data_IF_887439329163
#
_entry.id   IF_887439329163
#
_cell.length_a   1.000
_cell.length_b   1.000
_cell.length_c   1.000
_cell.angle_alpha   90.00
_cell.angle_beta   90.00
_cell.angle_gamma   90.00
#
_symmetry.space_group_name_H-M   'P 1'
#
loop_
_entity.id
_entity.type
_entity.pdbx_description
1 polymer ?
#
# COMPACT_ATOMS: atom_id res chain seq x y z
N UNK A 1 29.31 -17.02 -2.73
CA UNK A 1 29.80 -16.62 -1.25
C UNK A 1 30.59 -15.24 -0.54
N UNK A 2 30.29 -14.70 0.45
CA UNK A 2 30.88 -13.34 0.96
C UNK A 2 31.50 -13.96 2.19
N UNK A 3 32.80 -13.53 2.00
CA UNK A 3 33.30 -14.12 3.66
C UNK A 3 33.71 -12.52 4.33
N UNK A 4 33.61 -12.68 5.21
CA UNK A 4 34.51 -11.46 6.44
C UNK A 4 36.08 -12.02 7.12
N UNK A 5 36.97 -10.93 5.99
CA UNK A 5 38.01 -11.20 6.66
C UNK A 5 38.65 -10.23 7.64
N UNK A 6 39.25 -10.61 8.61
CA UNK A 6 39.88 -9.12 9.83
C UNK A 6 41.02 -9.22 9.35
N UNK A 7 41.48 -8.22 9.03
CA UNK A 7 43.11 -7.58 8.58
C UNK A 7 44.19 -8.19 9.88
N UNK A 8 45.15 -8.24 9.00
CA UNK A 8 46.35 -8.54 10.45
C UNK A 8 47.15 -7.45 10.74
N UNK A 9 47.48 -7.47 12.09
CA UNK A 9 48.26 -6.50 12.97
C UNK A 9 49.12 -5.52 12.05
N UNK A 10 49.15 -4.24 11.72
CA UNK A 10 48.75 -3.21 12.63
C UNK A 10 47.31 -2.59 11.88
N UNK A 11 46.72 -3.44 10.96
CA UNK A 11 45.29 -2.94 10.81
C UNK A 11 44.05 -4.03 10.99
N UNK A 12 43.56 -3.52 11.93
CA UNK A 12 42.30 -4.39 12.90
C UNK A 12 41.63 -4.43 12.09
N UNK A 13 40.97 -3.93 10.64
CA UNK A 13 39.90 -3.71 9.84
C UNK A 13 39.33 -4.71 9.54
N UNK A 14 38.38 -4.75 9.55
CA UNK A 14 37.38 -6.19 8.66
C UNK A 14 36.92 -5.46 7.11
N UNK A 15 37.44 -6.82 6.46
CA UNK A 15 37.44 -6.78 5.02
C UNK A 15 36.17 -8.09 4.36
N UNK A 16 35.52 -7.37 3.34
CA UNK A 16 35.31 -8.37 2.82
C UNK A 16 35.26 -9.06 1.32
N UNK A 17 35.20 -10.29 1.03
CA UNK A 17 35.80 -10.94 -0.12
C UNK A 17 34.78 -11.66 -0.80
N UNK A 18 34.35 -11.39 -1.58
CA UNK A 18 33.09 -12.25 -2.51
C UNK A 18 33.84 -12.79 -3.48
N UNK A 19 33.33 -14.16 -3.31
CA UNK A 19 33.05 -15.34 -4.34
C UNK A 19 32.43 -15.33 -4.75
N UNK A 20 32.52 -15.87 -6.17
CA UNK A 20 31.34 -16.66 -7.18
C UNK A 20 31.96 -17.68 -8.07
N UNK A 21 30.82 -18.53 -7.57
CA UNK A 21 31.13 -20.30 -8.05
C UNK A 21 30.20 -20.01 -9.23
N UNK A 22 30.38 -20.26 -10.33
CA UNK A 22 29.74 -20.80 -11.46
C UNK A 22 29.64 -22.16 -11.95
N UNK A 23 28.36 -23.05 -11.15
CA UNK A 23 28.42 -24.10 -11.67
C UNK A 23 29.68 -25.35 -10.78
N UNK A 24 30.60 -25.97 -11.46
CA UNK A 24 31.57 -27.03 -11.06
C UNK A 24 32.83 -26.05 -11.15
N UNK A 25 32.88 -24.88 -11.39
CA UNK A 25 34.16 -23.90 -11.83
C UNK A 25 35.32 -23.37 -9.72
N UNK A 26 35.67 -24.06 -9.78
CA UNK A 26 36.49 -22.62 -8.69
C UNK A 26 35.87 -21.27 -7.97
N UNK A 27 35.40 -20.94 -7.23
CA UNK A 27 35.16 -20.20 -6.75
C UNK A 27 36.19 -18.84 -7.06
N UNK A 28 35.67 -17.95 -8.57
CA UNK A 28 36.42 -17.16 -8.06
C UNK A 28 35.84 -15.66 -7.71
N UNK A 29 37.34 -15.05 -7.18
CA UNK A 29 36.95 -13.72 -6.45
C UNK A 29 36.63 -12.76 -7.36
N UNK A 30 35.99 -11.98 -6.70
CA UNK A 30 34.61 -11.10 -7.61
C UNK A 30 35.10 -9.66 -6.72
N UNK A 31 35.48 -8.55 -7.54
CA UNK A 31 35.67 -7.41 -6.97
C UNK A 31 34.77 -6.49 -6.87
N UNK A 32 34.17 -5.79 -6.08
CA UNK A 32 32.83 -4.53 -6.03
C UNK A 32 33.48 -3.31 -6.05
N UNK A 33 32.70 -2.36 -6.28
CA UNK A 33 33.03 -1.22 -6.27
C UNK A 33 34.31 -0.38 -6.91
N UNK A 34 35.20 -1.37 -7.66
CA UNK A 34 35.93 -0.91 -8.39
C UNK A 34 37.58 -1.10 -7.92
N UNK A 35 37.48 -1.73 -6.69
CA UNK A 35 38.33 -2.30 -5.76
C UNK A 35 39.12 -3.49 -6.36
N UNK A 36 40.42 -3.43 -6.63
CA UNK A 36 41.39 -4.70 -7.05
C UNK A 36 41.97 -5.38 -5.82
N UNK A 37 40.69 -5.83 -4.63
CA UNK A 37 41.28 -6.54 -3.77
C UNK A 37 39.75 -6.85 -2.77
N UNK A 38 39.84 -7.12 -1.46
CA UNK A 38 39.03 -7.22 -0.69
C UNK A 38 38.68 -5.80 -0.19
N UNK A 39 37.32 -5.57 -0.19
CA UNK A 39 36.62 -3.97 0.35
C UNK A 39 36.71 -3.85 2.17
N UNK A 40 36.76 -2.75 2.23
CA UNK A 40 36.90 -2.53 3.90
C UNK A 40 35.70 -2.63 4.09
N UNK A 41 34.73 -3.45 5.25
CA UNK A 41 33.23 -3.35 5.47
C UNK A 41 32.49 -1.83 5.38
N UNK A 42 33.49 -1.33 6.01
CA UNK A 42 33.32 0.28 6.39
C UNK A 42 33.05 0.65 5.01
N UNK A 43 33.77 1.21 4.00
CA UNK A 43 33.65 1.46 2.57
C UNK A 43 32.18 0.52 2.13
N UNK A 44 31.87 -0.56 1.82
CA UNK A 44 30.69 -1.11 1.15
C UNK A 44 29.98 -1.21 2.08
N UNK A 45 29.53 -0.74 3.03
CA UNK A 45 28.13 -0.50 3.76
C UNK A 45 27.86 0.91 3.38
N UNK A 46 29.16 2.07 3.45
CA UNK A 46 28.76 3.71 2.69
C UNK A 46 28.79 3.24 1.11
N UNK A 47 29.19 2.88 0.27
CA UNK A 47 28.76 2.70 -1.14
C UNK A 47 27.49 2.22 -1.32
N UNK A 48 26.83 0.92 -0.71
CA UNK A 48 26.17 -0.22 -0.68
C UNK A 48 24.62 1.16 -0.08
N UNK A 49 24.76 2.13 0.34
CA UNK A 49 23.78 2.62 1.65
C UNK A 49 22.47 3.03 0.47
N UNK A 50 23.12 3.71 -0.99
CA UNK A 50 22.44 4.21 -1.91
C UNK A 50 21.47 3.20 -2.61
N UNK A 51 21.77 1.77 -2.65
CA UNK A 51 21.44 0.81 -3.37
C UNK A 51 20.45 0.09 -2.67
N UNK A 52 20.23 0.42 -1.51
CA UNK A 52 19.68 -0.20 -0.18
C UNK A 52 18.28 -0.28 0.02
N UNK A 53 17.37 -1.18 -0.14
CA UNK A 53 15.28 -0.98 -0.70
C UNK A 53 15.41 -1.04 0.78
N UNK A 54 14.79 -0.30 1.81
CA UNK A 54 14.95 -0.84 3.16
C UNK A 54 13.57 -0.96 3.15
N UNK A 55 12.57 -0.88 2.69
CA UNK A 55 11.19 -1.48 2.94
C UNK A 55 10.09 -1.97 1.22
N UNK A 56 9.40 -2.66 1.76
CA UNK A 56 8.71 -3.23 0.97
C UNK A 56 7.58 -2.43 -0.13
N UNK A 57 7.70 -1.41 0.35
CA UNK A 57 7.40 -0.07 -0.70
C UNK A 57 7.59 -0.13 -1.56
N UNK A 58 9.62 0.43 -1.23
CA UNK A 58 10.26 0.80 -2.40
C UNK A 58 10.36 -0.84 -3.37
N UNK A 59 10.77 -1.19 -2.71
CA UNK A 59 10.71 -2.98 -3.24
C UNK A 59 9.70 -2.86 -4.35
N UNK A 60 8.23 -2.80 -4.17
CA UNK A 60 7.33 -2.60 -4.99
C UNK A 60 6.92 -1.61 -5.89
N UNK A 61 7.67 -0.60 -5.74
CA UNK A 61 7.88 0.16 -6.44
C UNK A 61 8.94 0.14 -7.84
N UNK A 62 9.96 -0.15 -7.75
CA UNK A 62 10.89 -0.75 -8.15
C UNK A 62 10.65 -2.11 -9.22
N UNK A 63 9.86 -2.90 -8.45
CA UNK A 63 9.56 -4.03 -9.07
C UNK A 63 8.20 -4.30 -10.02
N UNK A 64 7.83 -3.00 -10.72
CA UNK A 64 6.85 -2.79 -11.33
C UNK A 64 5.57 -3.08 -10.57
N UNK A 65 5.35 -2.08 -9.63
CA UNK A 65 4.01 -2.12 -8.68
C UNK A 65 3.41 -1.11 -9.60
N UNK A 66 2.91 -1.35 -11.22
CA UNK A 66 1.53 -1.22 -11.69
C UNK A 66 1.13 -2.24 -11.37
N UNK A 67 0.46 -2.50 -9.94
CA UNK A 67 -0.88 -2.52 -9.79
C UNK A 67 -1.88 -1.66 -10.00
N UNK A 68 -1.90 -1.30 -11.27
CA UNK A 68 -3.14 -0.67 -11.31
C UNK A 68 -3.11 0.53 -10.52
N UNK A 69 -2.29 2.01 -10.29
CA UNK A 69 -2.55 3.36 -10.23
C UNK A 69 -3.69 3.14 -11.43
N UNK A 70 -5.24 4.33 -10.73
CA UNK A 70 -5.76 4.53 -11.08
C UNK A 70 -5.63 5.93 -12.34
N UNK A 71 -4.75 5.85 -12.66
CA UNK A 71 -3.95 7.25 -13.45
C UNK A 71 -4.25 6.67 -15.69
N UNK A 72 -4.06 5.27 -15.24
CA UNK A 72 -4.00 4.80 -16.71
C UNK A 72 -5.27 4.72 -17.19
N UNK A 73 -6.73 5.17 -16.40
CA UNK A 73 -8.05 5.81 -16.92
C UNK A 73 -7.99 6.69 -17.92
N UNK A 74 -6.58 7.57 -17.92
CA UNK A 74 -6.63 8.95 -18.35
C UNK A 74 -5.28 8.30 -19.76
N UNK A 75 -5.31 7.36 -20.21
CA UNK A 75 -4.82 7.62 -21.73
C UNK A 75 -5.69 8.46 -22.81
N UNK A 76 -6.31 9.49 -22.56
CA UNK A 76 -7.05 10.20 -23.64
C UNK A 76 -6.09 10.54 -24.75
N UNK A 77 -5.79 9.56 -25.48
CA UNK A 77 -5.04 9.20 -27.12
C UNK A 77 -5.95 9.69 -28.16
N UNK A 78 -7.47 9.80 -28.26
CA UNK A 78 -8.49 9.46 -29.19
C UNK A 78 -9.58 9.34 -28.93
N UNK A 79 -10.41 10.23 -27.50
CA UNK A 79 -11.21 9.96 -27.19
C UNK A 79 -12.39 11.70 -27.68
N UNK A 80 -13.12 11.22 -28.71
CA UNK A 80 -14.01 12.42 -29.21
C UNK A 80 -14.70 12.62 -27.94
N UNK A 81 -14.22 14.19 -27.79
CA UNK A 81 -14.77 15.26 -26.39
C UNK A 81 -16.01 15.25 -26.70
N UNK A 82 -17.25 15.25 -27.74
CA UNK A 82 -18.45 14.70 -27.20
C UNK A 82 -19.14 13.73 -26.34
N UNK A 83 -18.21 12.42 -27.01
CA UNK A 83 -18.38 11.10 -26.22
C UNK A 83 -17.95 11.30 -24.60
N UNK A 84 -16.99 11.99 -24.28
CA UNK A 84 -16.76 11.95 -22.58
C UNK A 84 -17.90 13.16 -22.34
N UNK A 85 -18.10 14.21 -22.50
CA UNK A 85 -19.12 14.93 -21.86
C UNK A 85 -20.76 14.08 -21.83
N UNK A 86 -20.86 13.58 -22.75
CA UNK A 86 -21.98 12.63 -22.95
C UNK A 86 -22.23 11.73 -21.59
N UNK A 87 -20.84 10.39 -21.84
CA UNK A 87 -20.88 10.28 -20.36
C UNK A 87 -20.48 10.67 -18.85
N UNK A 88 -20.27 12.00 -19.04
CA UNK A 88 -20.18 12.60 -17.45
C UNK A 88 -21.54 13.10 -17.33
N UNK A 89 -22.43 13.53 -18.55
CA UNK A 89 -23.82 13.35 -18.32
C UNK A 89 -24.81 12.64 -17.86
N UNK A 90 -24.21 11.06 -18.49
CA UNK A 90 -25.23 9.76 -18.60
C UNK A 90 -24.79 9.97 -16.46
N UNK A 91 -23.56 10.05 -16.19
CA UNK A 91 -23.04 9.53 -14.63
C UNK A 91 -23.81 10.16 -13.91
N UNK A 92 -23.76 11.70 -14.04
CA UNK A 92 -24.37 12.80 -13.39
C UNK A 92 -26.11 12.20 -13.22
N UNK A 93 -26.25 12.24 -13.88
CA UNK A 93 -28.16 11.44 -14.22
C UNK A 93 -27.83 10.40 -13.50
N UNK A 94 -27.29 9.68 -13.51
CA UNK A 94 -28.07 8.03 -12.75
C UNK A 94 -27.67 8.40 -11.11
N UNK A 95 -26.30 9.35 -11.17
CA UNK A 95 -26.22 9.74 -9.85
C UNK A 95 -27.55 10.38 -9.16
N UNK A 96 -28.18 11.98 -9.76
CA UNK A 96 -29.23 12.38 -9.58
C UNK A 96 -30.59 11.42 -9.60
N UNK A 97 -30.48 10.76 -10.43
CA UNK A 97 -31.71 9.69 -9.94
C UNK A 97 -31.65 8.88 -9.08
N UNK A 98 -30.36 8.14 -8.26
CA UNK A 98 -30.32 7.46 -7.54
C UNK A 98 -30.63 8.17 -5.75
N UNK A 99 -29.54 9.55 -6.18
CA UNK A 99 -30.16 9.97 -4.43
C UNK A 99 -31.82 10.47 -4.67
N UNK A 100 -32.62 10.85 -5.92
CA UNK A 100 -33.94 11.06 -5.99
C UNK A 100 -34.79 9.84 -5.27
N UNK A 101 -34.41 8.78 -5.68
CA UNK A 101 -35.09 7.48 -5.29
C UNK A 101 -35.16 6.96 -3.85
N UNK A 102 -33.57 7.16 -3.33
CA UNK A 102 -33.10 6.87 -2.33
C UNK A 102 -34.15 8.11 -1.25
N UNK A 103 -34.35 9.67 -1.50
CA UNK A 103 -35.18 10.42 -1.06
C UNK A 103 -36.86 10.12 -1.07
N UNK A 104 -37.19 9.85 -2.21
CA UNK A 104 -38.44 9.05 -2.16
C UNK A 104 -39.03 8.18 -1.63
N UNK A 105 -37.73 6.85 -1.40
CA UNK A 105 -38.09 5.86 -0.27
C UNK A 105 -38.12 6.02 1.01
N UNK A 106 -37.45 7.02 1.55
CA UNK A 106 -37.30 7.60 2.79
C UNK A 106 -38.63 8.55 3.28
N UNK A 107 -39.41 9.27 2.09
CA UNK A 107 -40.23 9.58 2.53
C UNK A 107 -41.75 8.65 2.02
N UNK A 108 -41.99 7.83 1.76
CA UNK A 108 -42.61 6.25 1.70
C UNK A 108 -42.59 5.72 2.91
N UNK A 109 -42.03 5.81 3.66
CA UNK A 109 -41.61 4.66 4.79
C UNK A 109 -41.72 5.16 6.26
N UNK A 110 -42.98 6.65 6.04
CA UNK A 110 -43.72 6.90 7.47
C UNK A 110 -44.98 6.37 7.23
N UNK A 111 -45.71 5.27 6.95
CA UNK A 111 -46.69 5.22 7.44
C UNK A 111 -46.65 4.31 8.32
N UNK A 112 -47.05 4.84 9.64
CA UNK A 112 -47.42 3.95 10.87
C UNK A 112 -48.64 3.46 10.81
N UNK A 113 -49.04 2.04 10.16
CA UNK A 113 -50.41 1.46 10.76
C UNK A 113 -50.63 1.58 12.04
N UNK A 114 -51.47 2.68 12.05
CA UNK A 114 -52.35 2.55 13.22
C UNK A 114 -52.88 1.27 13.59
N UNK A 115 -51.87 0.37 14.67
CA UNK A 115 -52.60 -1.07 14.72
C UNK A 115 -52.98 -0.68 16.57
N UNK A 116 -54.15 -0.95 16.69
CA UNK A 116 -55.02 -0.08 18.14
C UNK A 116 -54.41 -1.19 19.17
N UNK A 117 -53.71 -0.62 19.61
CA UNK A 117 -52.51 -1.32 21.06
C UNK A 117 -54.21 -0.83 22.20
N UNK A 118 -54.33 -1.87 22.77
CA UNK A 118 -55.42 -2.76 23.53
C UNK A 118 -54.25 -2.35 24.71
N UNK A 119 -54.94 -1.51 25.53
CA UNK A 119 -54.40 -1.16 26.73
C UNK A 119 -54.50 -2.05 28.03
N UNK A 120 -53.10 -3.09 28.48
CA UNK A 120 -53.45 -3.50 29.94
C UNK A 120 -51.85 -3.54 30.43
N UNK A 121 -52.02 -2.69 31.63
CA UNK A 121 -50.62 -2.49 32.38
C UNK A 121 -50.14 -3.33 32.69
N UNK A 122 -49.03 -3.57 33.19
CA UNK A 122 -48.18 -3.44 34.12
C UNK A 122 -47.19 -2.67 34.06
N UNK A 123 -47.19 -2.29 35.88
CA UNK A 123 -45.97 -1.25 36.59
C UNK A 123 -44.76 -2.09 36.77
N UNK A 124 -43.62 -1.47 36.79
CA UNK A 124 -42.60 -1.41 37.46
C UNK A 124 -41.56 -0.37 37.35
N UNK A 125 -42.24 0.89 37.98
CA UNK A 125 -41.12 1.13 38.78
C UNK A 125 -39.90 1.32 38.80
N UNK A 126 -39.23 2.76 38.99
CA UNK A 126 -38.04 2.86 40.04
C UNK A 126 -36.72 3.11 38.62
N UNK A 127 -36.47 4.54 38.26
CA UNK A 127 -35.45 5.07 39.12
C UNK A 127 -33.84 4.95 38.63
N UNK A 128 -33.54 6.45 38.04
CA UNK A 128 -32.28 6.52 38.55
C UNK A 128 -31.30 6.10 37.91
N UNK A 129 -30.71 6.84 37.15
CA UNK A 129 -29.36 7.62 37.32
C UNK A 129 -28.31 6.86 37.82
N UNK A 130 -27.29 6.38 37.05
CA UNK A 130 -25.85 6.74 37.21
C UNK A 130 -24.64 6.87 35.97
N UNK A 131 -24.49 7.86 36.00
CA UNK A 131 -23.45 7.91 35.11
C UNK A 131 -22.01 7.97 36.07
N UNK A 132 -20.85 6.94 35.52
CA UNK A 132 -19.23 6.85 35.99
C UNK A 132 -18.77 6.67 34.91
N UNK A 133 -18.27 8.06 34.45
CA UNK A 133 -16.53 8.23 34.54
C UNK A 133 -15.72 6.83 34.50
#
# INVERSE_FOLDING_TARGET
>A
MIELIRGAPPDTRDFLRFKFTKGSHPAQTVHVFGHRGDIPLTEFIYKSQDSIISNNRQWREVCNGNSASAASVFSIENLNVNALLALGVFIFALFALGLSFKWRAKKKRGVKLAGEETTLQVAEKNLDTVRFV
#
